data_IF_145689713764
#
_entry.id   IF_145689713764
#
_cell.length_a   1.000
_cell.length_b   1.000
_cell.length_c   1.000
_cell.angle_alpha   90.00
_cell.angle_beta   90.00
_cell.angle_gamma   90.00
#
_symmetry.space_group_name_H-M   'P 1'
#
loop_
_entity.id
_entity.type
_entity.pdbx_description
1 polymer ?
#
# COMPACT_ATOMS: atom_id res chain seq x y z
N UNK A 1 27.66 -33.09 -12.26
CA UNK A 1 27.44 -31.96 -13.63
C UNK A 1 26.07 -31.35 -12.45
N UNK A 2 26.13 -30.29 -11.19
CA UNK A 2 25.30 -29.88 -10.72
C UNK A 2 25.28 -28.04 -11.21
N UNK A 3 24.73 -27.56 -12.53
CA UNK A 3 24.45 -26.67 -12.87
C UNK A 3 23.41 -25.72 -11.73
N UNK A 4 24.55 -25.26 -10.56
CA UNK A 4 24.41 -24.20 -9.80
C UNK A 4 23.56 -23.27 -10.54
N UNK A 5 21.40 -22.87 -10.60
CA UNK A 5 20.94 -22.21 -11.02
C UNK A 5 20.57 -21.02 -10.10
N UNK A 6 21.59 -20.27 -9.99
CA UNK A 6 21.58 -18.60 -9.13
C UNK A 6 20.68 -18.04 -9.57
N UNK A 7 19.49 -17.59 -8.29
CA UNK A 7 18.36 -16.93 -7.94
C UNK A 7 18.57 -15.72 -8.76
N UNK A 8 18.35 -15.23 -10.61
CA UNK A 8 18.19 -13.90 -11.12
C UNK A 8 17.42 -13.01 -10.06
N UNK A 9 18.40 -12.35 -9.24
CA UNK A 9 17.32 -11.02 -8.37
C UNK A 9 17.81 -9.89 -9.65
N UNK A 10 16.16 -9.95 -9.81
CA UNK A 10 15.96 -8.90 -10.85
C UNK A 10 15.96 -7.45 -9.58
N UNK A 11 16.19 -6.52 -10.32
CA UNK A 11 16.55 -5.05 -9.30
C UNK A 11 14.86 -5.21 -8.69
N UNK A 12 15.33 -4.35 -7.55
CA UNK A 12 13.55 -5.07 -6.78
C UNK A 12 13.05 -3.31 -7.63
N UNK A 13 11.90 -4.03 -8.01
CA UNK A 13 10.87 -2.95 -8.23
C UNK A 13 10.47 -1.88 -7.36
N UNK A 14 10.62 -2.16 -5.78
CA UNK A 14 10.59 -1.47 -5.17
C UNK A 14 12.02 -0.01 -4.49
N UNK A 15 11.81 0.47 -4.01
CA UNK A 15 12.11 1.43 -3.21
C UNK A 15 13.01 1.37 -1.86
N UNK A 16 14.39 1.04 -2.14
CA UNK A 16 14.44 0.35 -1.25
C UNK A 16 14.95 0.96 0.58
N UNK A 17 15.02 1.98 0.38
CA UNK A 17 15.18 3.26 0.90
C UNK A 17 13.83 3.45 1.88
N UNK A 18 12.62 3.28 1.03
CA UNK A 18 11.57 3.47 1.89
C UNK A 18 10.93 2.34 2.60
N UNK A 19 11.60 0.67 1.75
CA UNK A 19 11.54 -0.75 2.41
C UNK A 19 11.86 -0.37 3.59
N UNK A 20 13.22 -0.16 3.37
CA UNK A 20 14.37 -0.17 4.96
C UNK A 20 13.27 0.74 6.42
N UNK A 21 13.33 2.12 6.06
CA UNK A 21 12.51 3.08 7.23
C UNK A 21 11.39 2.43 7.53
N UNK A 22 10.30 1.80 6.08
CA UNK A 22 9.13 1.30 6.90
C UNK A 22 8.97 -0.17 7.53
N UNK A 23 10.21 -1.05 7.07
CA UNK A 23 10.39 -2.16 7.82
C UNK A 23 10.93 -2.20 9.35
N UNK A 24 11.16 -1.15 9.84
CA UNK A 24 12.03 -0.29 10.93
C UNK A 24 11.16 0.32 11.75
N UNK A 25 9.73 0.98 11.17
CA UNK A 25 8.71 1.61 11.80
C UNK A 25 8.15 0.87 13.21
N UNK A 26 7.60 1.83 13.92
CA UNK A 26 7.07 1.24 15.08
C UNK A 26 5.23 1.30 14.90
N UNK A 27 5.08 1.53 13.44
CA UNK A 27 3.57 1.13 13.04
C UNK A 27 3.78 -0.11 11.90
N UNK A 28 4.42 -0.60 11.83
CA UNK A 28 4.43 -1.98 10.81
C UNK A 28 3.75 -3.01 11.63
N UNK A 29 2.47 -2.52 11.38
CA UNK A 29 1.32 -3.97 11.70
C UNK A 29 1.54 -5.00 10.91
N UNK A 30 0.85 -6.63 11.13
CA UNK A 30 0.62 -7.57 10.25
C UNK A 30 1.42 -8.84 10.36
N UNK A 31 1.72 -9.26 9.53
CA UNK A 31 2.70 -10.40 9.52
C UNK A 31 3.84 -10.96 8.62
N UNK A 32 4.53 -9.46 8.64
CA UNK A 32 5.68 -9.34 7.64
C UNK A 32 5.74 -10.40 6.42
N UNK A 33 4.95 -10.37 6.15
CA UNK A 33 4.78 -11.62 4.73
C UNK A 33 4.47 -13.26 5.05
N UNK A 34 4.00 -13.04 6.20
CA UNK A 34 3.50 -14.41 6.90
C UNK A 34 2.69 -15.02 6.54
N UNK A 35 1.71 -14.15 6.09
CA UNK A 35 0.07 -14.61 5.66
C UNK A 35 -0.15 -15.32 4.12
N UNK A 36 -1.13 -16.54 4.35
CA UNK A 36 -1.40 -16.64 3.37
C UNK A 36 -2.24 -15.82 2.44
N UNK A 37 -2.26 -15.50 1.11
CA UNK A 37 -2.61 -14.76 0.05
C UNK A 37 -4.00 -14.49 0.44
N UNK A 38 -4.12 -12.90 0.17
CA UNK A 38 -6.14 -12.85 1.00
C UNK A 38 -6.52 -12.64 2.01
N UNK A 39 -6.10 -13.71 2.74
CA UNK A 39 -6.19 -13.75 4.46
C UNK A 39 -6.32 -12.23 4.65
N UNK A 40 -5.95 -11.25 4.41
CA UNK A 40 -5.98 -10.10 4.64
C UNK A 40 -6.37 -9.03 3.64
N UNK A 41 -6.63 -8.17 3.71
CA UNK A 41 -6.82 -7.04 2.68
C UNK A 41 -6.26 -5.24 3.01
N UNK A 42 -5.92 -4.60 2.23
CA UNK A 42 -5.96 -3.66 2.75
C UNK A 42 -6.53 -2.49 2.32
N UNK A 43 -7.42 -1.88 3.60
CA UNK A 43 -7.94 -0.78 3.63
C UNK A 43 -7.76 0.18 3.61
N UNK A 44 -7.90 1.04 2.25
CA UNK A 44 -7.44 3.07 1.79
C UNK A 44 -8.81 3.83 2.61
N UNK A 45 -8.07 4.91 3.29
CA UNK A 45 -9.56 5.74 3.57
C UNK A 45 -9.03 7.15 2.64
N UNK A 46 -10.19 7.19 1.55
CA UNK A 46 -10.09 8.41 0.78
C UNK A 46 -9.96 9.79 0.80
N UNK A 47 -10.71 9.84 2.10
CA UNK A 47 -10.56 11.34 2.63
C UNK A 47 -9.21 11.73 3.74
N UNK A 48 -8.57 10.48 3.81
CA UNK A 48 -7.01 10.67 4.34
C UNK A 48 -5.73 10.66 2.69
N UNK A 49 -5.97 9.72 2.26
CA UNK A 49 -5.63 9.53 1.41
C UNK A 49 -4.85 10.63 0.30
N UNK A 50 -3.81 10.96 -0.06
CA UNK A 50 -2.86 12.08 -0.97
C UNK A 50 -2.29 11.49 -2.18
N UNK A 51 -2.61 10.62 -2.34
CA UNK A 51 -1.81 9.98 -3.54
C UNK A 51 -0.05 9.59 -4.01
N UNK A 52 0.58 9.84 -2.32
CA UNK A 52 1.84 10.29 -2.58
C UNK A 52 2.48 8.75 -3.32
N UNK A 53 1.97 7.42 -3.28
CA UNK A 53 2.51 6.80 -3.75
C UNK A 53 3.27 5.74 -2.94
N UNK A 54 3.72 5.88 -1.66
CA UNK A 54 4.44 5.01 -0.93
C UNK A 54 3.98 3.49 -0.24
N UNK A 55 3.09 3.84 -0.66
CA UNK A 55 2.55 1.80 -0.70
C UNK A 55 2.42 1.03 -1.89
N UNK A 56 2.47 2.14 -3.13
CA UNK A 56 3.50 1.47 -4.54
C UNK A 56 4.67 1.22 -4.35
N UNK A 57 5.61 2.12 -3.95
CA UNK A 57 7.02 1.72 -3.92
C UNK A 57 7.53 0.91 -2.90
N UNK A 58 6.61 0.13 -1.80
CA UNK A 58 7.21 -0.84 -0.32
C UNK A 58 6.16 -1.97 -1.05
N UNK A 59 5.35 -2.02 -1.62
CA UNK A 59 4.65 -3.19 -1.69
C UNK A 59 5.20 -4.35 -2.73
N UNK A 60 5.58 -5.32 -2.12
CA UNK A 60 6.47 -6.84 -2.99
C UNK A 60 5.33 -7.37 -3.42
N UNK A 61 4.13 -7.44 -3.20
CA UNK A 61 2.99 -8.09 -4.29
C UNK A 61 2.22 -7.22 -5.28
N UNK A 62 2.40 -6.23 -5.59
CA UNK A 62 2.30 -5.54 -6.61
C UNK A 62 0.43 -5.04 -6.03
N UNK A 63 0.28 -4.95 -4.60
CA UNK A 63 -1.28 -4.70 -4.49
C UNK A 63 -1.75 -3.51 -4.04
N UNK A 64 -1.11 -2.65 -4.75
CA UNK A 64 -1.30 -0.72 -4.88
C UNK A 64 -1.61 -0.57 -6.03
N UNK A 65 -2.58 0.42 -6.66
CA UNK A 65 -2.12 1.18 -7.97
C UNK A 65 -2.69 2.73 -7.09
N UNK A 66 -1.86 4.11 -7.50
CA UNK A 66 -2.93 5.35 -7.15
C UNK A 66 -3.25 5.75 -8.37
N UNK A 67 -4.33 6.07 -8.32
CA UNK A 67 -5.01 7.22 -9.81
C UNK A 67 -5.81 8.07 -9.08
N UNK A 68 -6.74 8.45 -10.08
CA UNK A 68 -7.68 9.51 -9.93
C UNK A 68 -8.51 9.21 -8.50
N UNK A 69 -9.56 9.69 -7.86
CA UNK A 69 -10.66 9.44 -7.26
C UNK A 69 -11.93 9.31 -7.67
N UNK A 70 -12.47 8.30 -7.94
CA UNK A 70 -13.76 8.18 -8.07
C UNK A 70 -15.03 9.01 -7.76
N UNK A 71 -15.48 9.72 -8.46
CA UNK A 71 -16.37 10.68 -8.75
C UNK A 71 -17.28 10.69 -7.80
N UNK A 72 -17.71 9.61 -7.34
CA UNK A 72 -19.09 9.33 -6.31
C UNK A 72 -18.26 9.16 -4.77
N UNK A 73 -17.39 8.61 -4.73
CA UNK A 73 -16.51 8.52 -3.64
C UNK A 73 -15.80 9.77 -2.78
N UNK A 74 -16.15 10.96 -4.14
CA UNK A 74 -14.99 11.92 -3.91
C UNK A 74 -15.99 12.82 -3.81
N UNK A 75 -17.33 13.03 -3.62
CA UNK A 75 -18.41 13.30 -3.75
C UNK A 75 -19.05 13.11 -2.43
N UNK A 76 -18.77 12.05 -1.86
CA UNK A 76 -19.77 11.55 -0.61
C UNK A 76 -18.46 11.77 0.52
N UNK A 77 -17.14 12.49 0.36
CA UNK A 77 -16.10 12.57 1.20
C UNK A 77 -16.63 14.40 1.92
N UNK A 78 -16.58 14.03 3.45
CA UNK A 78 -16.80 15.30 4.29
C UNK A 78 -16.13 17.05 3.46
N UNK A 79 -16.56 17.81 3.72
CA UNK A 79 -15.51 19.59 3.17
C UNK A 79 -14.73 19.31 3.14
N UNK A 80 -14.07 18.84 4.29
CA UNK A 80 -12.62 19.42 4.49
C UNK A 80 -11.68 18.65 3.99
N UNK A 81 -12.10 17.38 3.79
CA UNK A 81 -11.32 15.90 3.19
C UNK A 81 -11.39 16.11 1.48
N UNK A 82 -12.94 16.64 1.59
CA UNK A 82 -12.30 17.11 -0.19
C UNK A 82 -11.51 18.08 -0.96
N UNK A 83 -11.82 19.36 0.39
CA UNK A 83 -10.92 20.20 0.05
C UNK A 83 -8.90 19.70 0.14
N UNK A 84 -9.11 18.70 1.05
CA UNK A 84 -7.21 18.54 1.64
C UNK A 84 -7.25 17.65 -0.31
N UNK A 85 -8.14 16.37 -0.56
CA UNK A 85 -7.85 15.69 -1.33
C UNK A 85 -7.70 16.72 -2.83
N UNK A 86 -8.77 17.64 -3.22
CA UNK A 86 -8.42 18.63 -4.18
C UNK A 86 -6.90 19.16 -4.24
N UNK A 87 -7.06 19.62 -3.12
CA UNK A 87 -5.26 20.20 -2.97
C UNK A 87 -4.20 19.41 -3.21
N UNK A 88 -4.53 17.93 -3.13
CA UNK A 88 -3.21 17.19 -2.92
C UNK A 88 -3.49 16.47 -4.60
N UNK A 89 -4.25 17.04 -5.41
CA UNK A 89 -4.35 16.53 -6.62
C UNK A 89 -5.24 15.31 -6.87
N UNK A 90 -6.33 15.48 -6.50
CA UNK A 90 -7.47 14.29 -6.39
C UNK A 90 -7.15 13.04 -6.52
N UNK A 91 -6.09 12.53 -6.06
CA UNK A 91 -5.73 11.02 -6.52
C UNK A 91 -6.02 10.43 -5.22
N UNK A 92 -6.07 8.99 -5.08
CA UNK A 92 -5.87 8.05 -3.89
C UNK A 92 -5.23 6.51 -4.72
N UNK A 93 -5.19 5.79 -3.40
CA UNK A 93 -4.49 4.70 -3.44
C UNK A 93 -5.84 3.58 -3.66
N UNK A 94 -5.60 2.37 -4.75
CA UNK A 94 -6.78 1.91 -5.07
C UNK A 94 -6.02 0.23 -4.74
N UNK A 95 -6.76 -1.26 -4.73
CA UNK A 95 -6.09 -1.84 -4.54
C UNK A 95 -6.78 -3.02 -5.10
N UNK A 96 -6.46 -2.90 -6.51
CA UNK A 96 -6.82 -4.00 -6.92
C UNK A 96 -6.10 -5.50 -7.22
N UNK A 97 -5.28 -5.45 -6.72
CA UNK A 97 -4.56 -6.82 -6.10
C UNK A 97 -5.04 -7.16 -4.57
N UNK A 98 -5.71 -7.06 -4.17
CA UNK A 98 -5.81 -7.08 -2.57
C UNK A 98 -5.80 -8.78 -2.17
N UNK A 99 -6.18 -9.82 -3.49
CA UNK A 99 -5.90 -11.15 -3.07
C UNK A 99 -4.61 -11.42 -2.42
N UNK A 100 -3.67 -10.61 -3.61
CA UNK A 100 -2.12 -10.77 -3.49
C UNK A 100 -1.51 -10.35 -1.93
N UNK A 101 -2.68 -9.85 -1.25
CA UNK A 101 -1.79 -9.18 0.37
C UNK A 101 -1.51 -10.28 0.99
N UNK A 102 -0.43 -10.17 1.55
CA UNK A 102 0.36 -11.52 2.97
C UNK A 102 0.74 -10.62 4.11
N UNK A 103 -0.54 -9.35 4.63
CA UNK A 103 -0.08 -8.77 5.52
C UNK A 103 1.10 -7.98 5.96
N UNK A 104 2.00 -7.84 4.89
CA UNK A 104 3.48 -7.76 5.78
C UNK A 104 3.31 -5.97 6.32
N UNK A 105 2.48 -5.44 6.45
CA UNK A 105 2.72 -4.33 7.42
C UNK A 105 3.62 -2.88 6.47
N UNK A 106 3.70 -3.09 5.13
CA UNK A 106 5.52 -2.07 4.57
C UNK A 106 4.45 -0.56 4.22
N UNK A 107 3.50 -0.52 3.83
CA UNK A 107 2.14 -0.33 2.98
C UNK A 107 1.59 0.49 4.47
N UNK A 108 1.21 0.11 5.05
CA UNK A 108 0.43 0.91 6.48
C UNK A 108 2.08 1.99 7.20
N UNK A 109 2.91 1.21 7.49
CA UNK A 109 3.82 1.84 8.15
C UNK A 109 4.68 2.71 6.99
N UNK A 110 4.61 3.05 5.56
CA UNK A 110 5.09 4.08 4.89
C UNK A 110 4.11 4.92 4.59
N UNK A 111 3.05 4.98 4.64
CA UNK A 111 1.86 5.74 4.61
C UNK A 111 2.35 7.11 5.19
N UNK A 112 2.49 8.10 4.70
CA UNK A 112 2.46 9.59 5.47
C UNK A 112 1.09 9.82 5.84
N UNK A 113 0.13 9.89 5.39
CA UNK A 113 -1.08 10.16 6.13
C UNK A 113 -1.46 9.02 7.37
N UNK A 114 -1.12 7.91 6.96
CA UNK A 114 -1.76 7.02 8.14
C UNK A 114 -3.24 6.04 7.43
N UNK A 115 -3.16 6.54 6.25
CA UNK A 115 -4.68 6.49 5.66
C UNK A 115 -4.93 4.79 4.80
N UNK A 116 -4.05 3.75 5.54
CA UNK A 116 -3.96 2.57 5.21
C UNK A 116 -4.25 1.54 6.70
N UNK A 117 -4.98 0.75 6.48
CA UNK A 117 -5.45 -0.19 7.50
C UNK A 117 -5.27 -1.83 6.59
N UNK A 118 -5.09 -2.55 7.89
CA UNK A 118 -4.87 -3.81 7.22
C UNK A 118 -6.64 -4.62 7.83
N UNK A 119 -7.24 -4.96 6.87
CA UNK A 119 -8.78 -6.37 7.67
C UNK A 119 -8.50 -7.57 7.23
N UNK A 120 -8.48 -7.93 8.26
CA UNK A 120 -8.27 -9.95 8.03
C UNK A 120 -9.95 -9.87 7.82
N UNK A 121 -9.80 -11.28 6.43
CA UNK A 121 -10.81 -11.29 6.28
C UNK A 121 -11.61 -12.89 5.48
N UNK A 122 -11.29 -13.29 7.27
CA UNK A 122 -11.17 -14.70 6.86
C UNK A 122 -12.11 -15.52 6.83
#
# INVERSE_FOLDING_TARGET
MVSDTEPTAQPSRLDPDKVSRASLSPRRVGERCGAAPGAYRPRVDPGRCEGKADCVAVCPHDVFKVGPIEDSVYRALPLGARIKVWAHGKKTAQTPNADACQACGLCVAACPEQAIVLIFEG
#
